data_IF_333432017539
#
_entry.id   IF_333432017539
#
_cell.length_a   1.000
_cell.length_b   1.000
_cell.length_c   1.000
_cell.angle_alpha   90.00
_cell.angle_beta   90.00
_cell.angle_gamma   90.00
#
_symmetry.space_group_name_H-M   'P 1'
#
loop_
_entity.id
_entity.type
_entity.pdbx_description
1 polymer ?
#
# COMPACT_ATOMS: atom_id res chain seq x y z
N UNK A 1 -9.79 19.67 14.45
CA UNK A 1 -8.68 20.89 13.98
C UNK A 1 -8.59 20.01 12.94
N UNK A 2 -8.17 20.54 11.26
CA UNK A 2 -7.86 20.42 10.45
C UNK A 2 -6.65 20.10 10.35
N UNK A 3 -5.93 18.73 10.22
CA UNK A 3 -4.61 18.28 10.62
C UNK A 3 -4.50 18.77 8.62
N UNK A 4 -3.19 19.30 8.47
CA UNK A 4 -2.97 19.70 7.17
C UNK A 4 -1.68 18.45 6.55
N UNK A 5 -2.59 17.72 5.98
CA UNK A 5 -1.36 16.75 5.07
C UNK A 5 -0.09 17.77 4.17
N UNK A 6 1.22 17.56 4.34
CA UNK A 6 2.31 17.90 3.60
C UNK A 6 2.10 17.03 2.83
N UNK A 7 2.19 17.38 1.52
CA UNK A 7 2.63 16.98 -0.25
C UNK A 7 3.38 17.62 -0.43
N UNK A 8 4.58 16.43 -0.37
CA UNK A 8 5.97 16.72 -0.91
C UNK A 8 5.53 16.89 -2.10
N UNK A 9 5.74 17.66 -2.71
CA UNK A 9 6.26 18.21 -4.33
C UNK A 9 7.64 18.09 -4.93
N UNK A 10 7.66 17.29 -6.09
CA UNK A 10 8.75 17.62 -6.22
C UNK A 10 8.91 18.00 -7.75
N UNK A 11 10.12 18.91 -7.90
CA UNK A 11 10.07 20.16 -8.04
C UNK A 11 10.28 19.77 -9.99
N UNK A 12 9.41 20.84 -10.42
CA UNK A 12 9.13 21.15 -11.56
C UNK A 12 10.34 21.50 -12.95
N UNK A 13 11.20 20.92 -13.33
CA UNK A 13 12.25 21.42 -14.18
C UNK A 13 11.50 21.88 -15.45
N UNK A 14 11.78 22.62 -15.91
CA UNK A 14 11.29 23.37 -17.70
C UNK A 14 12.35 23.02 -18.14
N UNK A 15 11.99 22.34 -19.31
CA UNK A 15 13.08 22.25 -20.55
C UNK A 15 12.71 22.56 -21.79
N UNK A 16 13.35 23.18 -22.58
CA UNK A 16 12.56 23.61 -23.68
C UNK A 16 12.77 22.14 -25.08
N UNK A 17 12.05 22.83 -26.35
CA UNK A 17 11.23 21.71 -27.21
C UNK A 17 13.13 21.44 -28.40
N UNK A 18 13.44 20.09 -27.48
CA UNK A 18 14.40 19.50 -28.46
C UNK A 18 14.85 18.33 -27.90
N UNK A 19 13.64 16.94 -29.25
CA UNK A 19 14.02 15.82 -29.13
C UNK A 19 14.54 14.76 -27.80
N UNK A 20 13.85 14.73 -27.01
CA UNK A 20 13.96 14.00 -25.62
C UNK A 20 13.15 12.88 -25.88
N UNK A 21 12.64 11.51 -25.78
CA UNK A 21 11.63 10.82 -25.06
C UNK A 21 11.34 11.68 -23.75
N UNK A 22 10.09 11.77 -23.67
CA UNK A 22 9.50 12.38 -22.76
C UNK A 22 9.51 10.98 -21.51
N UNK A 23 9.95 11.59 -20.49
CA UNK A 23 10.35 10.47 -19.52
C UNK A 23 9.24 10.39 -18.75
N UNK A 24 7.90 9.70 -18.83
CA UNK A 24 7.17 9.11 -18.42
C UNK A 24 7.02 9.70 -16.69
N UNK A 25 6.56 10.61 -16.21
CA UNK A 25 6.17 10.99 -14.88
C UNK A 25 5.63 9.89 -14.34
N UNK A 26 5.98 9.01 -13.49
CA UNK A 26 5.28 8.12 -12.59
C UNK A 26 5.97 8.84 -11.16
N UNK A 27 4.56 8.52 -10.71
CA UNK A 27 3.63 8.90 -9.29
C UNK A 27 3.62 7.76 -8.19
N UNK A 28 4.20 7.91 -7.18
CA UNK A 28 3.45 7.22 -6.14
C UNK A 28 2.25 8.05 -5.26
N UNK A 29 0.97 7.33 -5.12
CA UNK A 29 0.01 7.62 -4.40
C UNK A 29 0.13 7.19 -3.42
N UNK A 30 0.00 8.44 -2.51
CA UNK A 30 0.38 8.34 -0.99
C UNK A 30 -1.28 8.41 0.07
N UNK A 31 -1.37 7.62 0.75
CA UNK A 31 -2.74 7.61 1.42
C UNK A 31 -2.92 7.48 3.06
N UNK A 32 -3.53 7.96 3.42
CA UNK A 32 -2.95 8.49 5.02
C UNK A 32 -4.79 7.94 5.63
N UNK A 33 -4.81 7.10 6.69
CA UNK A 33 -6.07 7.23 7.17
C UNK A 33 -5.46 7.86 8.80
N UNK A 34 -6.64 7.83 9.78
CA UNK A 34 -6.88 8.15 10.94
C UNK A 34 -6.56 7.89 12.10
N UNK A 35 -7.40 8.11 13.15
CA UNK A 35 -7.02 7.69 14.63
C UNK A 35 -8.51 6.22 15.00
N UNK A 36 -8.83 6.11 13.56
CA UNK A 36 -10.23 5.11 13.55
C UNK A 36 -10.17 3.74 12.29
N UNK A 37 -10.08 3.29 12.60
CA UNK A 37 -10.71 2.20 12.14
C UNK A 37 -10.87 2.08 10.56
N UNK A 38 -9.85 1.52 9.76
CA UNK A 38 -10.23 2.29 8.66
C UNK A 38 -10.16 1.40 7.80
N UNK A 39 -11.08 1.34 6.26
CA UNK A 39 -11.17 0.07 5.42
C UNK A 39 -10.54 0.92 3.63
N UNK A 40 -9.50 0.91 3.17
CA UNK A 40 -8.64 1.04 2.19
C UNK A 40 -9.29 -0.04 0.88
N UNK A 41 -9.21 0.05 -0.07
CA UNK A 41 -9.40 -0.76 -0.90
C UNK A 41 -8.73 -0.37 -2.23
N UNK A 42 -7.72 -0.98 -2.80
CA UNK A 42 -7.18 -0.51 -4.51
C UNK A 42 -6.74 -1.54 -5.08
N UNK A 43 -7.59 -1.41 -6.19
CA UNK A 43 -8.31 -2.35 -7.72
C UNK A 43 -7.51 -1.55 -9.00
N UNK A 44 -7.53 -2.10 -10.20
CA UNK A 44 -7.33 -1.87 -11.47
C UNK A 44 -8.37 -2.04 -11.97
N UNK A 45 -8.99 -1.26 -12.84
CA UNK A 45 -9.89 -1.32 -13.93
C UNK A 45 -9.76 -2.69 -14.63
N UNK A 46 -10.57 -3.45 -15.37
CA UNK A 46 -11.01 -4.31 -16.05
C UNK A 46 -9.39 -4.22 -17.63
N UNK A 47 -9.87 -3.05 -17.83
CA UNK A 47 -9.05 -2.63 -19.31
C UNK A 47 -8.10 -1.98 -19.05
N UNK A 48 -7.58 -1.99 -17.40
CA UNK A 48 -5.89 -1.56 -17.12
C UNK A 48 -5.80 -0.58 -16.94
N UNK A 49 -6.83 0.44 -17.33
CA UNK A 49 -6.19 1.92 -17.95
C UNK A 49 -6.16 2.88 -16.12
N UNK A 50 -6.94 2.07 -15.18
CA UNK A 50 -7.07 3.07 -14.27
C UNK A 50 -7.04 2.33 -13.05
N UNK A 51 -6.43 3.10 -11.75
CA UNK A 51 -6.74 2.21 -10.49
C UNK A 51 -7.86 3.05 -9.82
N UNK A 52 -8.73 2.20 -9.04
CA UNK A 52 -9.71 2.75 -8.66
C UNK A 52 -9.81 2.66 -7.08
N UNK A 53 -9.70 3.36 -6.04
CA UNK A 53 -9.18 3.73 -4.98
C UNK A 53 -10.25 3.77 -3.72
N UNK A 54 -10.89 3.22 -3.01
CA UNK A 54 -12.05 3.46 -1.95
C UNK A 54 -11.66 3.50 -0.48
N UNK A 55 -12.47 4.22 0.33
CA UNK A 55 -11.90 4.44 1.23
C UNK A 55 -12.95 4.49 2.57
N UNK A 56 -13.15 4.40 3.60
CA UNK A 56 -14.23 4.79 4.08
C UNK A 56 -14.14 6.52 5.06
N UNK A 57 -13.01 6.57 5.13
CA UNK A 57 -12.49 8.33 5.02
C UNK A 57 -12.50 9.10 3.73
N UNK A 58 -12.81 10.07 3.66
CA UNK A 58 -12.32 10.95 2.69
C UNK A 58 -10.56 11.09 2.24
N UNK A 59 -10.98 11.07 1.19
CA UNK A 59 -9.12 11.10 0.51
C UNK A 59 -9.02 12.24 -0.18
N UNK A 60 -7.52 12.44 0.06
CA UNK A 60 -7.46 13.97 0.00
C UNK A 60 -6.18 13.54 -1.18
N UNK A 61 -6.39 14.64 -2.48
CA UNK A 61 -5.20 13.78 -3.33
C UNK A 61 -4.55 15.23 -3.69
N UNK A 62 -3.22 15.50 -3.77
CA UNK A 62 -2.87 16.62 -4.83
C UNK A 62 -1.88 16.33 -5.89
N UNK A 63 -2.94 16.85 -7.06
CA UNK A 63 -2.07 16.54 -8.61
C UNK A 63 -3.40 16.25 -9.42
N UNK A 64 -2.81 15.84 -11.00
CA UNK A 64 -3.64 16.11 -11.92
C UNK A 64 -3.76 14.35 -12.37
N UNK A 65 -3.15 13.81 -11.48
CA UNK A 65 -3.53 12.26 -11.89
C UNK A 65 -4.16 11.32 -11.45
N UNK A 66 -4.54 11.60 -10.80
CA UNK A 66 -5.93 11.52 -10.16
C UNK A 66 -6.98 12.18 -9.60
N UNK A 67 -8.61 11.72 -10.01
CA UNK A 67 -9.57 12.41 -9.69
C UNK A 67 -10.72 11.81 -8.75
N UNK A 68 -11.40 12.87 -8.12
CA UNK A 68 -12.70 11.96 -7.47
C UNK A 68 -13.57 12.13 -8.69
N UNK A 69 -14.80 10.92 -8.38
CA UNK A 69 -15.50 10.84 -9.10
C UNK A 69 -17.16 12.36 -8.44
N UNK A 70 -17.67 12.99 -9.36
CA UNK A 70 -18.60 14.23 -8.72
C UNK A 70 -19.24 13.21 -7.81
N UNK A 71 -19.60 12.06 -7.23
CA UNK A 71 -20.86 12.01 -6.48
C UNK A 71 -19.86 10.75 -5.30
N UNK A 72 -18.50 11.10 -5.45
CA UNK A 72 -18.30 10.04 -4.15
C UNK A 72 -16.92 10.52 -3.75
N UNK A 73 -16.73 11.59 -2.64
CA UNK A 73 -15.71 11.91 -2.32
C UNK A 73 -14.75 10.79 -1.33
N UNK A 74 -14.91 9.49 -1.34
CA UNK A 74 -14.20 8.23 -0.69
C UNK A 74 -13.86 7.63 -1.78
N UNK A 75 -13.68 8.22 -3.18
CA UNK A 75 -13.51 7.49 -4.51
C UNK A 75 -12.60 8.03 -5.14
N UNK A 76 -11.50 7.54 -5.32
CA UNK A 76 -10.25 8.06 -6.22
C UNK A 76 -9.78 7.54 -7.24
N UNK A 77 -9.79 7.63 -8.40
CA UNK A 77 -9.49 7.23 -9.98
C UNK A 77 -8.37 7.48 -10.50
N UNK A 78 -7.40 6.99 -10.57
CA UNK A 78 -5.93 7.12 -11.05
C UNK A 78 -5.49 6.72 -12.34
N UNK A 79 -5.15 7.22 -13.22
CA UNK A 79 -4.61 6.74 -14.66
C UNK A 79 -3.37 5.97 -14.43
N UNK A 80 -3.62 5.03 -14.76
CA UNK A 80 -2.60 3.75 -14.50
C UNK A 80 -1.46 3.28 -14.91
N UNK A 81 -0.87 4.09 -16.33
CA UNK A 81 0.06 3.91 -16.81
C UNK A 81 1.23 5.08 -15.58
N UNK A 82 0.43 6.02 -15.25
CA UNK A 82 1.32 7.09 -14.26
C UNK A 82 1.85 7.05 -12.83
N UNK A 83 1.39 5.67 -12.51
CA UNK A 83 1.42 5.63 -11.00
C UNK A 83 2.37 4.28 -11.20
N UNK A 84 3.35 4.77 -10.09
CA UNK A 84 4.76 3.40 -9.96
C UNK A 84 4.61 3.02 -8.39
N UNK A 85 3.47 2.93 -7.71
CA UNK A 85 3.09 2.47 -6.75
C UNK A 85 2.36 3.19 -5.92
N UNK A 86 2.00 2.33 -4.25
CA UNK A 86 1.21 2.74 -3.86
C UNK A 86 1.86 3.04 -2.10
N UNK A 87 1.81 4.22 -1.36
CA UNK A 87 2.22 3.87 -0.16
C UNK A 87 0.77 4.41 0.61
N UNK A 88 0.53 3.68 1.85
CA UNK A 88 -0.75 3.71 2.33
C UNK A 88 -0.14 3.39 3.94
N UNK A 89 -0.78 4.48 4.94
CA UNK A 89 -0.61 4.41 6.35
C UNK A 89 -2.11 4.35 6.97
N UNK A 90 -2.44 3.57 7.38
CA UNK A 90 -3.79 3.48 8.05
C UNK A 90 -4.06 4.02 9.31
N UNK A 91 -2.99 3.76 9.97
CA UNK A 91 -2.82 4.84 11.46
C UNK A 91 -3.04 4.36 12.92
N UNK A 92 -3.96 4.46 13.28
CA UNK A 92 -4.48 3.66 14.61
C UNK A 92 -5.62 3.10 14.29
N UNK A 93 -5.75 2.31 15.10
CA UNK A 93 -7.50 1.31 15.00
C UNK A 93 -7.20 0.53 14.25
N UNK A 94 -8.15 -0.87 14.46
CA UNK A 94 -8.41 -2.29 13.63
C UNK A 94 -8.04 -1.62 11.82
N UNK A 95 -7.70 -2.07 11.31
CA UNK A 95 -7.55 -1.36 10.14
C UNK A 95 -7.63 -2.54 8.95
N UNK A 96 -8.38 -2.17 7.38
CA UNK A 96 -8.62 -3.45 6.34
C UNK A 96 -8.04 -2.22 5.52
N UNK A 97 -6.90 -3.26 5.03
CA UNK A 97 -5.96 -2.57 3.98
C UNK A 97 -6.05 -3.65 2.63
N UNK A 98 -6.49 -3.62 1.21
CA UNK A 98 -6.35 -4.53 0.40
C UNK A 98 -6.34 -3.81 -0.92
N UNK A 99 -5.01 -4.90 -1.21
CA UNK A 99 -5.07 -3.98 -2.81
C UNK A 99 -5.34 -5.72 -3.71
N UNK A 100 -6.06 -5.46 -5.05
CA UNK A 100 -6.24 -6.44 -5.47
C UNK A 100 -5.18 -7.55 -6.47
N UNK A 101 -5.23 -8.73 -6.17
CA UNK A 101 -4.02 -9.16 -6.49
C UNK A 101 -3.33 -9.60 -8.40
N UNK A 102 -4.44 -8.27 -8.86
CA UNK A 102 -3.66 -8.33 -10.17
C UNK A 102 -3.05 -7.50 -10.62
N UNK A 103 -2.73 -6.26 -9.40
CA UNK A 103 -1.84 -5.33 -9.66
C UNK A 103 -0.50 -5.56 -9.33
N UNK A 104 0.53 -5.20 -10.54
CA UNK A 104 1.63 -5.54 -9.99
C UNK A 104 3.31 -4.58 -9.60
N UNK A 105 2.61 -3.37 -9.51
CA UNK A 105 3.06 -2.35 -8.80
C UNK A 105 3.44 -2.63 -7.55
N UNK A 106 4.64 -1.80 -6.85
CA UNK A 106 5.09 -2.20 -5.32
C UNK A 106 3.85 -1.31 -4.35
N UNK A 107 3.87 -1.74 -3.56
CA UNK A 107 2.81 -1.38 -2.32
C UNK A 107 3.42 -1.09 -1.13
N UNK A 108 3.52 -0.52 -0.73
CA UNK A 108 4.22 -0.25 0.86
C UNK A 108 3.09 0.50 1.96
N UNK A 109 2.66 -0.57 2.96
CA UNK A 109 1.61 -0.84 3.85
C UNK A 109 1.88 -0.35 5.27
N UNK A 110 1.54 0.30 6.16
CA UNK A 110 1.66 0.35 7.17
C UNK A 110 0.32 0.37 7.86
N UNK A 111 0.07 -0.69 8.67
CA UNK A 111 -1.39 -0.82 10.07
C UNK A 111 -1.26 0.60 10.80
N UNK A 112 -0.34 0.37 11.58
CA UNK A 112 0.20 1.55 12.86
C UNK A 112 -0.10 0.93 14.79
N UNK A 113 -1.53 1.10 14.88
CA UNK A 113 -1.49 0.68 16.05
C UNK A 113 -3.17 -0.12 16.55
N UNK A 114 -3.45 -1.23 16.37
CA UNK A 114 -4.52 -1.89 16.42
C UNK A 114 -4.48 -3.28 15.79
N UNK A 115 -5.23 -4.00 15.61
CA UNK A 115 -4.93 -5.49 14.90
C UNK A 115 -5.60 -5.05 13.88
N UNK A 116 -4.56 -5.16 12.75
CA UNK A 116 -4.51 -4.57 11.00
C UNK A 116 -4.83 -5.84 10.54
N UNK A 117 -5.37 -5.78 9.09
CA UNK A 117 -5.23 -6.83 7.80
C UNK A 117 -4.60 -6.03 6.75
N UNK A 118 -3.56 -6.69 6.81
CA UNK A 118 -2.74 -5.60 4.93
C UNK A 118 -2.77 -6.89 4.42
N UNK A 119 -3.52 -6.62 3.17
CA UNK A 119 -3.26 -7.32 1.96
C UNK A 119 -2.55 -6.84 0.73
N UNK A 120 -1.63 -7.28 0.01
CA UNK A 120 -0.99 -6.86 -0.74
C UNK A 120 -1.52 -7.60 -2.40
N UNK A 121 -0.44 -6.90 -3.09
CA UNK A 121 -1.27 -7.47 -4.36
C UNK A 121 -0.13 -8.73 -5.30
N UNK A 122 0.22 -8.13 -6.41
CA UNK A 122 1.25 -9.26 -6.99
C UNK A 122 2.65 -8.66 -7.51
N UNK A 123 2.87 -7.73 -7.09
CA UNK A 123 4.03 -6.99 -6.76
C UNK A 123 5.35 -7.05 -5.64
N UNK A 124 6.21 -6.43 -5.57
CA UNK A 124 6.88 -6.56 -4.86
C UNK A 124 6.48 -5.38 -3.48
N UNK A 125 5.91 -6.22 -2.92
CA UNK A 125 5.10 -5.29 -1.75
C UNK A 125 5.89 -5.42 -0.15
N UNK A 126 5.64 -4.27 0.42
CA UNK A 126 6.09 -3.93 1.82
C UNK A 126 5.29 -3.49 2.74
N UNK A 127 4.79 -4.67 3.55
CA UNK A 127 3.40 -4.48 4.75
C UNK A 127 4.22 -4.75 5.70
N UNK A 128 4.10 -3.83 6.93
CA UNK A 128 4.44 -3.26 8.31
C UNK A 128 3.28 -3.51 9.00
N UNK A 129 2.94 -4.18 9.87
CA UNK A 129 1.71 -4.55 10.65
C UNK A 129 1.64 -3.06 11.86
N UNK A 130 2.57 -3.61 12.56
CA UNK A 130 2.69 -2.48 14.16
C UNK A 130 2.75 -2.80 15.06
N UNK A 131 1.97 -2.30 15.83
CA UNK A 131 1.01 -2.84 17.41
C UNK A 131 0.04 -3.54 17.52
N UNK A 132 -0.08 -4.66 17.96
CA UNK A 132 -1.69 -5.45 17.84
C UNK A 132 -0.95 -6.90 17.08
N UNK A 133 -2.06 -7.88 17.14
CA UNK A 133 -2.15 -9.20 16.44
C UNK A 133 -2.45 -8.58 15.08
N UNK A 134 -1.42 -8.59 14.21
CA UNK A 134 -1.88 -8.42 12.56
C UNK A 134 -1.65 -9.72 11.50
N UNK A 135 -2.73 -9.43 10.70
CA UNK A 135 -2.38 -10.05 9.50
C UNK A 135 -1.72 -9.79 8.38
N UNK A 136 -1.06 -10.01 7.52
CA UNK A 136 -0.19 -9.69 6.89
C UNK A 136 -0.33 -10.79 5.45
N UNK A 137 -0.75 -10.14 4.40
CA UNK A 137 -0.45 -11.46 3.10
C UNK A 137 0.43 -10.23 2.21
N UNK A 138 1.35 -11.00 1.54
CA UNK A 138 1.87 -10.59 0.47
C UNK A 138 1.22 -11.29 -0.76
N UNK A 139 0.74 -12.58 -0.76
CA UNK A 139 0.44 -12.89 -2.47
C UNK A 139 2.08 -12.99 -3.13
N UNK A 140 1.64 -12.89 -4.39
CA UNK A 140 2.76 -12.89 -5.49
C UNK A 140 3.95 -11.42 -5.53
N UNK A 141 5.16 -11.95 -5.95
CA UNK A 141 5.96 -11.05 -5.70
C UNK A 141 7.27 -11.93 -4.59
N UNK A 142 8.30 -10.73 -4.47
CA UNK A 142 8.98 -10.85 -3.68
C UNK A 142 9.02 -9.75 -2.26
N UNK A 143 8.08 -10.50 -1.48
CA UNK A 143 7.51 -9.19 -0.47
C UNK A 143 8.70 -9.17 1.12
N UNK A 144 8.28 -7.93 1.53
CA UNK A 144 8.98 -8.20 2.66
C UNK A 144 7.92 -7.37 4.04
N UNK A 145 7.15 -8.46 4.73
CA UNK A 145 6.25 -8.60 5.76
C UNK A 145 6.99 -8.49 7.45
N UNK A 146 6.80 -7.43 7.91
CA UNK A 146 6.65 -6.76 9.85
C UNK A 146 5.65 -7.25 10.39
N UNK A 147 5.35 -8.35 11.08
CA UNK A 147 4.44 -8.14 12.03
C UNK A 147 4.74 -6.90 13.26
N UNK A 148 5.39 -7.34 13.98
CA UNK A 148 5.77 -6.01 15.52
C UNK A 148 5.81 -6.55 16.55
N UNK A 149 4.83 -5.52 17.76
CA UNK A 149 4.40 -6.39 18.73
C UNK A 149 3.51 -6.69 18.48
N UNK A 150 2.93 -8.42 18.25
CA UNK A 150 1.88 -8.39 19.10
C UNK A 150 2.00 -9.96 18.53
N UNK A 151 0.56 -11.20 18.70
CA UNK A 151 1.13 -12.40 18.09
C UNK A 151 0.39 -11.92 16.57
N UNK A 152 1.23 -12.00 15.71
CA UNK A 152 0.96 -12.12 13.87
C UNK A 152 0.77 -13.20 13.36
N UNK A 153 -0.13 -13.11 12.34
CA UNK A 153 0.38 -14.23 11.06
C UNK A 153 0.80 -13.38 9.69
N UNK A 154 2.21 -14.11 9.42
CA UNK A 154 2.13 -13.52 8.14
C UNK A 154 2.47 -14.54 6.95
N UNK A 155 1.79 -14.05 5.74
CA UNK A 155 2.16 -15.17 4.97
C UNK A 155 2.11 -14.28 3.33
N UNK A 156 3.39 -14.98 3.27
CA UNK A 156 4.31 -14.55 1.86
C UNK A 156 3.62 -14.96 0.86
N UNK A 157 3.63 -16.26 0.67
CA UNK A 157 3.07 -16.63 -1.03
C UNK A 157 4.35 -17.09 -2.31
N UNK A 158 3.82 -16.96 -2.83
CA UNK A 158 4.70 -17.32 -4.21
C UNK A 158 5.62 -16.06 -4.55
N UNK A 159 7.07 -16.14 -4.00
CA UNK A 159 8.33 -15.39 -4.72
C UNK A 159 9.04 -15.66 -3.47
N UNK A 160 10.23 -14.95 -3.59
CA UNK A 160 11.36 -14.82 -2.55
C UNK A 160 10.81 -13.59 -1.11
N UNK A 161 10.32 -14.07 -0.09
CA UNK A 161 9.80 -13.75 0.96
C UNK A 161 11.03 -13.50 2.07
N UNK A 162 10.49 -12.19 2.38
CA UNK A 162 11.43 -11.64 3.89
C UNK A 162 10.22 -11.66 4.72
N UNK A 163 10.36 -12.31 5.92
CA UNK A 163 9.34 -12.68 7.34
C UNK A 163 9.77 -12.41 8.21
N UNK A 164 9.12 -11.72 8.89
CA UNK A 164 9.85 -11.11 10.63
C UNK A 164 8.50 -10.89 11.15
N UNK A 165 8.47 -12.06 12.31
CA UNK A 165 7.38 -11.98 13.58
C UNK A 165 7.68 -10.65 13.47
N UNK A 166 8.42 -10.84 15.17
CA UNK A 166 8.31 -9.53 15.50
C UNK A 166 8.40 -10.26 17.15
N UNK A 167 7.89 -9.26 18.40
CA UNK A 167 7.42 -9.74 19.94
C UNK A 167 6.28 -10.36 19.62
N UNK A 168 6.32 -11.73 20.31
CA UNK A 168 4.94 -11.85 20.09
C UNK A 168 5.11 -13.91 20.39
N UNK A 169 3.92 -14.30 19.91
CA UNK A 169 3.64 -15.71 19.27
C UNK A 169 3.24 -15.65 17.84
N UNK A 170 4.15 -15.21 16.96
CA UNK A 170 3.83 -15.40 15.56
C UNK A 170 3.23 -16.80 14.66
N UNK A 171 2.64 -16.61 13.45
CA UNK A 171 2.57 -17.48 12.72
C UNK A 171 3.10 -16.82 11.11
N UNK A 172 4.10 -17.61 11.13
CA UNK A 172 4.80 -17.50 9.67
C UNK A 172 4.83 -18.41 8.49
N UNK A 173 3.92 -18.18 7.68
CA UNK A 173 3.65 -19.04 6.73
C UNK A 173 4.73 -18.52 5.24
N UNK A 174 5.52 -19.27 4.92
CA UNK A 174 7.01 -19.04 3.85
C UNK A 174 5.86 -18.80 2.48
N UNK A 175 5.64 -19.93 1.81
CA UNK A 175 4.89 -20.34 0.26
C UNK A 175 5.54 -20.58 -0.29
N UNK A 176 5.91 -20.57 -1.44
CA UNK A 176 6.67 -20.91 -2.64
C UNK A 176 7.76 -19.85 -3.37
N UNK A 177 9.25 -20.65 -3.19
CA UNK A 177 10.45 -19.90 -3.51
C UNK A 177 11.82 -19.97 -2.74
N UNK A 178 12.53 -18.82 -2.27
CA UNK A 178 13.51 -18.65 -1.44
C UNK A 178 13.12 -17.71 -0.30
N UNK A 179 12.76 -18.03 0.87
CA UNK A 179 12.52 -17.44 1.76
C UNK A 179 13.16 -16.95 3.01
N UNK A 180 13.32 -15.94 3.27
CA UNK A 180 14.09 -15.54 5.04
C UNK A 180 12.63 -15.81 6.30
N UNK A 181 13.19 -16.19 6.96
CA UNK A 181 12.01 -16.28 8.06
C UNK A 181 12.67 -16.05 9.28
N UNK A 182 12.17 -15.08 10.22
CA UNK A 182 12.58 -14.95 11.42
C UNK A 182 10.85 -14.85 12.41
N UNK A 183 11.05 -15.27 13.14
CA UNK A 183 10.02 -15.29 14.18
C UNK A 183 10.06 -14.42 15.28
N UNK A 184 11.84 -14.07 15.81
CA UNK A 184 11.92 -12.92 16.95
C UNK A 184 13.29 -12.47 16.44
N UNK A 185 13.14 -11.28 16.85
CA UNK A 185 14.39 -10.90 16.74
C UNK A 185 15.44 -11.00 17.89
#
# INVERSE_FOLDING_TARGET
MKKLLLISFALLALLAPGSASAAEKTYTVLLAGGDEANSIRIWLSPDGREYTIDSLVQLEVGGSVCTHPEDNPNELVCAAPAIAGFEVNSGAGDDHVSVAKNITVPVTMRGGAGDDVLLGGAGPDKLIGGQGNDRLVGWRGDDVLYGGPGDDVLVGGPGNDVLRGGLGEDRLIEGSGTDSVHAQY
#
